data_IF_900719881290
#
_entry.id   IF_900719881290
#
_cell.length_a   1.000
_cell.length_b   1.000
_cell.length_c   1.000
_cell.angle_alpha   90.00
_cell.angle_beta   90.00
_cell.angle_gamma   90.00
#
_symmetry.space_group_name_H-M   'P 1'
#
loop_
_entity.id
_entity.type
_entity.pdbx_description
1 polymer ?
#
# COMPACT_ATOMS: atom_id res chain seq x y z
N UNK A 1 -25.28 24.15 -24.65
CA UNK A 1 -24.07 23.59 -25.08
C UNK A 1 -23.25 23.59 -24.45
N UNK A 2 -22.96 22.22 -23.84
CA UNK A 2 -21.55 21.94 -23.06
C UNK A 2 -20.85 21.99 -23.11
N UNK A 3 -19.46 23.08 -22.88
CA UNK A 3 -18.39 22.38 -23.35
C UNK A 3 -17.72 21.80 -22.17
N UNK A 4 -17.74 19.98 -22.39
CA UNK A 4 -16.93 19.16 -21.46
C UNK A 4 -15.27 19.24 -21.73
N UNK A 5 -14.63 20.20 -21.30
CA UNK A 5 -13.60 20.51 -20.76
C UNK A 5 -12.80 18.93 -20.51
N UNK A 6 -12.94 18.16 -21.10
CA UNK A 6 -12.51 16.56 -20.67
C UNK A 6 -10.57 16.81 -20.75
N UNK A 7 -9.99 17.88 -19.70
CA UNK A 7 -8.20 17.17 -19.52
C UNK A 7 -8.59 16.28 -18.49
N UNK A 8 -7.99 14.83 -18.36
CA UNK A 8 -7.82 14.37 -17.88
C UNK A 8 -7.46 14.67 -16.27
N UNK A 9 -8.60 13.97 -15.02
CA UNK A 9 -8.54 14.49 -13.73
C UNK A 9 -6.75 14.12 -13.80
N UNK A 10 -6.02 15.02 -12.92
CA UNK A 10 -4.93 14.48 -12.29
C UNK A 10 -4.61 13.71 -11.38
N UNK A 11 -4.06 12.20 -10.97
CA UNK A 11 -4.15 11.12 -9.85
C UNK A 11 -3.49 11.39 -8.92
N UNK A 12 -3.98 11.44 -7.57
CA UNK A 12 -3.70 11.92 -6.48
C UNK A 12 -2.29 11.28 -5.63
N UNK A 13 -1.58 9.82 -6.20
CA UNK A 13 -0.54 9.15 -6.04
C UNK A 13 0.08 9.71 -7.10
N UNK A 14 1.41 9.37 -6.51
CA UNK A 14 2.88 9.72 -7.15
C UNK A 14 2.59 8.85 -8.41
N UNK A 15 2.64 7.42 -7.95
CA UNK A 15 2.73 6.18 -8.94
C UNK A 15 2.02 6.29 -10.30
N UNK A 16 0.32 6.73 -9.86
CA UNK A 16 -0.60 7.05 -10.75
C UNK A 16 -0.30 8.29 -11.63
N UNK A 17 0.51 9.18 -11.17
CA UNK A 17 1.22 10.49 -11.88
C UNK A 17 1.89 9.66 -12.50
N UNK A 18 3.45 9.16 -12.32
CA UNK A 18 3.98 8.74 -13.18
C UNK A 18 3.96 7.75 -14.43
N UNK A 19 2.54 6.70 -14.07
CA UNK A 19 1.98 6.15 -15.01
C UNK A 19 1.54 7.06 -16.26
N UNK A 20 0.54 7.99 -15.25
CA UNK A 20 0.16 8.75 -17.02
C UNK A 20 1.29 9.50 -17.28
N UNK A 21 2.33 10.10 -16.67
CA UNK A 21 3.54 10.46 -17.63
C UNK A 21 3.60 9.72 -18.39
N UNK A 22 4.09 8.33 -18.10
CA UNK A 22 4.59 7.81 -19.24
C UNK A 22 3.92 7.37 -20.35
N UNK A 23 2.84 6.71 -20.03
CA UNK A 23 1.41 6.65 -21.37
C UNK A 23 1.50 8.40 -21.93
N UNK A 24 1.10 8.95 -21.52
CA UNK A 24 1.59 10.17 -22.46
C UNK A 24 2.97 10.57 -23.05
N UNK A 25 3.94 10.23 -22.82
CA UNK A 25 5.07 10.17 -24.05
C UNK A 25 4.89 8.69 -24.27
N UNK A 26 4.14 8.03 -23.96
CA UNK A 26 4.49 6.60 -24.96
C UNK A 26 3.56 6.93 -26.55
N UNK A 27 2.61 7.56 -25.81
CA UNK A 27 1.15 8.18 -27.01
C UNK A 27 2.06 9.17 -28.20
N UNK A 28 2.84 10.20 -27.81
CA UNK A 28 3.93 10.89 -28.65
C UNK A 28 4.37 9.69 -29.55
N UNK A 29 5.42 9.15 -28.61
CA UNK A 29 5.93 8.17 -29.29
C UNK A 29 5.57 7.82 -30.28
N UNK A 30 4.33 7.21 -30.62
CA UNK A 30 3.15 6.38 -31.49
C UNK A 30 2.46 7.83 -32.47
N UNK A 31 2.92 9.09 -32.50
CA UNK A 31 2.39 9.76 -32.85
C UNK A 31 1.07 10.58 -32.55
N UNK A 32 0.76 10.31 -31.16
CA UNK A 32 -0.65 10.96 -30.64
C UNK A 32 -0.18 11.98 -29.74
N UNK A 33 -0.87 12.54 -29.26
CA UNK A 33 -0.85 13.83 -28.58
C UNK A 33 -0.49 14.05 -26.97
N UNK A 34 0.39 14.86 -26.50
CA UNK A 34 0.82 15.48 -25.27
C UNK A 34 -0.39 16.55 -24.22
N UNK A 35 -1.13 16.25 -23.58
CA UNK A 35 -1.63 16.60 -23.14
C UNK A 35 -0.75 17.85 -22.13
N UNK A 36 -0.46 19.10 -22.50
CA UNK A 36 0.72 20.13 -21.98
C UNK A 36 0.43 20.27 -20.74
N UNK A 37 -0.94 20.93 -20.30
CA UNK A 37 -1.27 20.89 -19.19
C UNK A 37 -0.94 20.09 -17.71
N UNK A 38 -1.75 18.68 -17.73
CA UNK A 38 -1.46 17.71 -17.35
C UNK A 38 0.13 17.34 -17.23
N UNK A 39 0.71 17.67 -18.06
CA UNK A 39 2.72 16.91 -18.11
C UNK A 39 2.87 18.00 -17.49
N UNK A 40 3.09 19.75 -17.79
CA UNK A 40 4.06 20.70 -17.25
C UNK A 40 3.34 20.47 -15.38
N UNK A 41 1.83 20.18 -15.32
CA UNK A 41 1.70 20.03 -13.87
C UNK A 41 2.45 18.84 -13.05
N UNK A 42 2.02 17.78 -13.79
CA UNK A 42 3.05 16.78 -12.83
C UNK A 42 4.34 16.83 -12.94
N UNK A 43 4.78 17.11 -14.32
CA UNK A 43 6.95 17.11 -14.46
C UNK A 43 7.18 18.54 -13.06
N UNK A 44 6.24 19.89 -12.78
CA UNK A 44 6.80 20.17 -11.94
C UNK A 44 6.61 19.70 -10.78
N UNK A 45 5.58 18.71 -10.16
CA UNK A 45 5.69 18.51 -8.84
C UNK A 45 7.17 17.29 -8.82
N UNK A 46 7.33 16.43 -10.04
CA UNK A 46 8.45 15.75 -9.61
C UNK A 46 9.85 16.26 -9.84
N UNK A 47 9.94 17.35 -10.35
CA UNK A 47 11.40 18.13 -10.51
C UNK A 47 11.47 18.59 -9.27
N UNK A 48 10.65 18.83 -8.15
CA UNK A 48 10.43 19.52 -7.01
C UNK A 48 10.00 18.39 -5.68
N UNK A 49 10.57 16.94 -6.20
CA UNK A 49 10.70 16.05 -5.16
C UNK A 49 11.97 15.19 -5.15
N UNK A 50 12.31 14.92 -4.04
CA UNK A 50 13.40 14.13 -3.66
C UNK A 50 13.94 12.97 -4.85
N UNK A 51 12.71 12.71 -5.90
CA UNK A 51 13.38 11.91 -6.86
C UNK A 51 13.72 12.54 -8.29
N UNK A 52 14.07 13.80 -8.25
CA UNK A 52 14.29 14.46 -9.33
C UNK A 52 15.54 13.90 -10.10
N UNK A 53 16.51 13.74 -9.03
CA UNK A 53 17.47 12.35 -9.78
C UNK A 53 17.53 11.74 -10.61
N UNK A 54 16.12 10.73 -10.33
CA UNK A 54 15.70 9.38 -10.68
C UNK A 54 15.30 9.25 -12.20
N UNK A 55 14.27 10.91 -12.03
CA UNK A 55 13.31 11.27 -13.23
C UNK A 55 13.99 10.53 -14.53
N UNK A 56 13.42 10.31 -15.86
CA UNK A 56 14.10 10.33 -16.95
C UNK A 56 14.52 11.39 -17.48
N UNK A 57 15.71 11.25 -17.88
CA UNK A 57 16.07 12.28 -18.94
C UNK A 57 15.10 13.63 -19.84
N UNK A 58 14.10 12.75 -20.29
CA UNK A 58 13.09 13.13 -21.38
C UNK A 58 12.04 14.12 -20.47
N UNK A 59 12.14 13.91 -19.38
CA UNK A 59 11.29 14.74 -18.22
C UNK A 59 12.16 15.96 -17.77
N UNK A 60 13.41 15.50 -17.62
CA UNK A 60 14.05 16.48 -17.34
C UNK A 60 13.91 17.32 -17.99
N UNK A 61 14.64 17.48 -19.25
CA UNK A 61 14.78 17.93 -20.45
C UNK A 61 13.36 18.49 -21.36
N UNK A 62 12.41 17.86 -21.59
CA UNK A 62 11.06 18.04 -22.28
C UNK A 62 10.34 18.68 -21.56
N UNK A 63 9.74 20.16 -22.36
CA UNK A 63 8.58 20.71 -21.51
C UNK A 63 7.59 20.45 -22.45
N UNK A 64 7.44 20.43 -23.83
CA UNK A 64 6.08 20.62 -24.56
C UNK A 64 5.95 19.20 -25.58
N UNK A 65 5.20 19.06 -26.44
CA UNK A 65 5.02 18.08 -27.31
C UNK A 65 6.39 18.35 -28.03
N UNK A 66 6.74 19.29 -28.43
CA UNK A 66 7.72 19.30 -30.00
C UNK A 66 8.79 18.80 -29.11
N UNK A 67 9.33 19.04 -28.09
CA UNK A 67 10.91 19.02 -27.78
C UNK A 67 10.88 17.52 -27.07
N UNK A 68 10.07 16.91 -26.30
CA UNK A 68 9.65 15.38 -26.90
C UNK A 68 9.91 14.32 -27.60
N UNK A 69 8.77 14.86 -29.20
CA UNK A 69 8.94 14.54 -30.22
C UNK A 69 10.99 14.10 -30.77
N UNK A 70 11.12 15.59 -30.96
CA UNK A 70 13.08 15.94 -31.33
C UNK A 70 13.45 15.56 -29.98
N UNK A 71 13.18 14.92 -29.24
CA UNK A 71 14.24 13.75 -27.75
C UNK A 71 13.88 12.47 -27.82
N UNK A 72 12.90 11.78 -28.85
CA UNK A 72 12.81 10.48 -29.23
C UNK A 72 13.01 10.28 -30.35
N UNK A 73 13.00 11.04 -31.40
CA UNK A 73 13.51 11.19 -32.78
C UNK A 73 15.13 10.99 -32.61
N UNK A 74 15.84 11.67 -31.71
CA UNK A 74 16.62 11.10 -31.60
C UNK A 74 17.38 10.41 -31.36
N UNK A 75 16.53 9.43 -30.21
CA UNK A 75 16.76 8.41 -29.69
C UNK A 75 16.59 7.39 -30.95
N UNK A 76 16.14 7.61 -31.81
CA UNK A 76 15.64 6.34 -32.61
C UNK A 76 16.08 6.91 -34.20
N UNK A 77 17.16 7.12 -33.92
CA UNK A 77 18.34 7.84 -35.00
C UNK A 77 17.33 8.06 -36.66
N UNK A 78 16.54 8.55 -36.35
CA UNK A 78 15.40 9.70 -36.69
C UNK A 78 14.43 8.93 -37.84
N UNK A 79 14.83 7.59 -38.39
CA UNK A 79 14.06 6.49 -39.08
C UNK A 79 13.57 5.33 -38.20
N UNK A 80 13.97 5.20 -36.84
CA UNK A 80 13.47 3.95 -36.05
C UNK A 80 12.16 4.04 -36.21
N UNK A 81 11.60 3.27 -35.76
CA UNK A 81 10.43 2.18 -35.19
C UNK A 81 9.66 3.42 -34.19
N UNK A 82 8.40 3.48 -33.81
CA UNK A 82 7.66 3.42 -32.37
C UNK A 82 7.97 2.77 -31.32
N UNK A 83 8.57 1.36 -31.43
CA UNK A 83 8.77 0.14 -30.81
C UNK A 83 9.76 1.06 -30.02
N UNK A 84 11.28 1.26 -30.75
CA UNK A 84 12.26 1.74 -29.85
C UNK A 84 11.91 2.90 -29.47
N UNK A 85 11.58 3.51 -29.74
CA UNK A 85 10.88 5.13 -28.63
C UNK A 85 10.57 4.57 -27.62
N UNK A 86 9.45 3.31 -27.68
CA UNK A 86 8.96 3.08 -26.73
C UNK A 86 9.38 2.24 -25.20
N UNK A 87 10.38 1.55 -26.27
CA UNK A 87 11.17 0.54 -24.98
C UNK A 87 11.99 1.66 -24.58
N UNK A 88 12.58 2.41 -24.91
CA UNK A 88 13.44 3.61 -24.89
C UNK A 88 12.87 3.91 -23.47
N UNK A 89 11.44 4.60 -23.32
CA UNK A 89 10.20 5.10 -22.79
C UNK A 89 10.68 4.31 -21.71
N UNK A 90 10.35 3.09 -21.47
CA UNK A 90 9.52 1.84 -20.45
C UNK A 90 11.70 2.10 -20.08
N UNK A 91 12.37 1.46 -19.77
CA UNK A 91 13.65 1.47 -19.71
C UNK A 91 14.45 2.59 -19.01
N UNK A 92 13.91 3.71 -19.44
CA UNK A 92 14.17 5.26 -18.69
C UNK A 92 13.79 5.24 -17.46
N UNK A 93 12.17 5.08 -17.09
CA UNK A 93 11.54 4.71 -16.44
C UNK A 93 12.11 4.03 -14.74
N UNK A 94 12.67 2.54 -15.63
CA UNK A 94 13.06 2.06 -14.38
C UNK A 94 13.58 2.50 -12.96
N UNK A 95 14.56 3.14 -12.91
CA UNK A 95 15.10 3.92 -11.56
C UNK A 95 13.83 4.71 -10.76
N UNK A 96 13.38 5.37 -11.79
CA UNK A 96 12.14 5.99 -10.68
C UNK A 96 11.08 5.18 -10.33
N UNK A 97 10.61 3.72 -11.06
CA UNK A 97 9.45 2.96 -10.67
C UNK A 97 10.00 2.56 -9.36
N UNK A 98 11.54 2.18 -9.72
CA UNK A 98 11.82 1.11 -7.90
C UNK A 98 12.18 2.01 -7.09
N UNK A 99 11.86 3.51 -6.83
CA UNK A 99 12.26 4.63 -6.11
C UNK A 99 10.64 4.51 -5.63
N UNK A 100 9.82 5.15 -6.81
CA UNK A 100 8.21 5.23 -5.79
C UNK A 100 7.66 4.16 -5.30
N UNK A 101 8.14 2.59 -5.79
CA UNK A 101 8.06 1.23 -4.89
C UNK A 101 8.37 1.35 -4.06
N UNK A 102 9.45 1.45 -3.46
CA UNK A 102 10.46 1.58 -2.29
C UNK A 102 9.69 2.43 -1.47
N UNK A 103 9.33 3.89 -1.60
CA UNK A 103 8.73 4.89 -0.99
C UNK A 103 7.29 4.17 -0.66
N UNK A 104 6.29 3.77 -1.56
CA UNK A 104 5.32 3.02 -0.99
C UNK A 104 5.16 1.96 -0.11
N UNK A 105 6.73 1.24 0.14
CA UNK A 105 6.86 0.68 1.52
C UNK A 105 6.80 1.28 2.48
N UNK A 106 6.41 1.05 3.88
CA UNK A 106 6.76 1.06 5.19
C UNK A 106 8.31 0.77 5.43
N UNK A 107 8.90 1.37 6.10
CA UNK A 107 10.35 1.15 6.95
C UNK A 107 10.45 -0.47 7.27
N UNK A 108 9.40 -0.69 7.80
CA UNK A 108 8.83 -2.23 8.55
C UNK A 108 8.73 -2.75 7.74
N UNK A 109 8.03 -2.90 6.78
CA UNK A 109 6.79 -3.69 5.74
C UNK A 109 8.36 -5.04 5.11
N UNK A 110 9.52 -5.13 5.50
CA UNK A 110 10.38 -6.10 4.81
C UNK A 110 10.61 -7.01 5.87
N UNK A 111 10.73 -6.27 7.63
CA UNK A 111 10.93 -7.13 8.42
C UNK A 111 9.51 -8.04 8.33
N UNK A 112 8.61 -7.50 8.39
CA UNK A 112 7.27 -7.89 8.51
C UNK A 112 7.10 -9.33 7.09
N UNK A 113 7.69 -8.52 6.05
CA UNK A 113 7.17 -9.58 5.23
C UNK A 113 8.24 -11.28 5.38
N UNK A 114 9.35 -10.57 5.89
CA UNK A 114 10.25 -11.99 6.24
C UNK A 114 9.57 -13.01 7.02
N UNK A 115 9.02 -12.61 8.38
CA UNK A 115 8.29 -12.79 9.56
C UNK A 115 7.02 -13.51 8.62
N UNK A 116 6.40 -12.82 7.83
CA UNK A 116 5.05 -13.89 7.59
C UNK A 116 5.74 -14.57 6.59
N UNK A 117 7.07 -15.06 5.64
CA UNK A 117 7.29 -15.44 4.70
C UNK A 117 7.90 -16.71 5.60
N UNK A 118 8.20 -17.07 7.25
CA UNK A 118 8.16 -17.91 7.70
C UNK A 118 7.62 -18.49 8.42
N UNK A 119 6.05 -18.53 7.89
CA UNK A 119 4.49 -18.93 8.48
C UNK A 119 3.80 -19.47 7.40
N UNK A 120 3.53 -20.75 7.37
CA UNK A 120 3.15 -21.76 6.27
C UNK A 120 1.25 -21.64 5.80
N UNK A 121 1.19 -20.15 5.75
CA UNK A 121 -0.36 -20.17 5.39
C UNK A 121 -0.42 -19.54 4.37
N UNK A 122 -0.35 -19.75 2.81
CA UNK A 122 -1.03 -19.09 1.92
C UNK A 122 -1.81 -17.92 2.13
N UNK A 123 -2.98 -18.00 2.76
CA UNK A 123 -3.72 -16.76 3.32
C UNK A 123 -3.48 -15.56 4.11
N UNK A 124 -2.60 -15.73 5.18
CA UNK A 124 -1.46 -15.00 5.56
C UNK A 124 -0.95 -13.94 4.71
N UNK A 125 -0.16 -14.57 4.12
CA UNK A 125 0.60 -14.09 2.86
C UNK A 125 -0.27 -13.32 1.51
N UNK A 126 -1.28 -14.09 1.71
CA UNK A 126 -2.57 -12.92 0.53
C UNK A 126 -3.19 -12.13 1.07
N UNK A 127 -3.30 -12.14 2.49
CA UNK A 127 -3.76 -10.61 3.16
C UNK A 127 -2.75 -9.65 3.50
N UNK A 128 -1.73 -10.11 3.86
CA UNK A 128 -0.82 -8.94 4.17
C UNK A 128 0.03 -8.13 2.86
N UNK A 129 -0.14 -8.97 1.76
CA UNK A 129 0.39 -8.04 0.13
C UNK A 129 -1.05 -7.32 -0.36
N UNK A 130 -1.88 -7.61 -0.08
CA UNK A 130 -3.65 -7.09 -0.12
C UNK A 130 -3.15 -5.90 0.98
N UNK A 131 -2.56 -5.63 2.12
CA UNK A 131 -3.22 -4.86 2.87
C UNK A 131 -1.73 -3.67 2.30
N UNK A 132 -0.67 -3.93 2.37
CA UNK A 132 0.28 -2.98 1.87
C UNK A 132 0.13 -2.75 0.30
N UNK A 133 -0.79 -3.18 -0.51
CA UNK A 133 -0.81 -2.46 -2.03
C UNK A 133 -2.10 -1.54 -2.22
N UNK A 134 -2.97 -1.82 -1.09
CA UNK A 134 -3.71 -1.03 -1.07
C UNK A 134 -3.82 0.58 0.11
N UNK A 135 -2.96 0.27 0.63
CA UNK A 135 -2.40 1.54 1.03
C UNK A 135 -3.07 2.90 0.87
N UNK A 136 -2.67 3.04 -0.61
CA UNK A 136 -2.40 4.33 -0.88
C UNK A 136 -3.99 4.55 -2.04
N UNK A 137 -4.66 3.46 -2.71
CA UNK A 137 -5.54 3.42 -3.58
C UNK A 137 -6.96 3.28 -2.86
N UNK A 138 -6.99 2.33 -2.23
CA UNK A 138 -8.23 1.74 -1.41
C UNK A 138 -7.80 1.81 -0.11
N UNK A 139 -7.79 2.69 1.13
CA UNK A 139 -7.50 2.32 2.39
C UNK A 139 -8.80 1.82 3.38
N UNK A 140 -9.61 1.67 2.45
CA UNK A 140 -10.48 0.94 2.82
C UNK A 140 -10.28 -0.88 3.36
N UNK A 141 -10.22 -1.41 1.50
CA UNK A 141 -9.58 -2.26 1.21
C UNK A 141 -8.48 -2.76 2.14
N UNK A 142 -7.50 -1.49 2.50
CA UNK A 142 -6.26 -1.96 3.15
C UNK A 142 -6.42 -2.27 4.47
N UNK A 143 -7.47 -1.54 5.19
CA UNK A 143 -7.77 -1.95 6.33
C UNK A 143 -8.39 -2.78 6.69
N UNK A 144 -9.57 -3.66 6.13
CA UNK A 144 -9.94 -4.74 5.79
C UNK A 144 -8.97 -5.94 5.72
N UNK A 145 -8.00 -5.94 4.61
CA UNK A 145 -6.86 -6.82 4.67
C UNK A 145 -6.21 -6.88 5.73
N UNK A 146 -5.64 -6.04 6.57
CA UNK A 146 -4.63 -5.93 7.93
C UNK A 146 -5.47 -6.22 8.69
N UNK A 147 -7.15 -6.73 9.50
CA UNK A 147 -8.05 -7.57 10.02
C UNK A 147 -7.95 -8.80 9.43
N UNK A 148 -8.24 -8.85 8.40
CA UNK A 148 -7.97 -10.33 7.80
C UNK A 148 -6.51 -11.24 8.40
N UNK A 149 -5.82 -10.01 8.41
CA UNK A 149 -4.42 -10.68 8.80
C UNK A 149 -4.36 -11.49 10.19
N UNK A 150 -4.67 -10.46 10.76
CA UNK A 150 -4.87 -10.71 12.65
C UNK A 150 -6.00 -11.67 13.27
N UNK A 151 -7.00 -11.73 12.00
CA UNK A 151 -8.08 -12.76 12.15
C UNK A 151 -7.39 -13.47 11.67
N UNK A 152 -6.46 -14.46 10.89
CA UNK A 152 -5.81 -15.31 10.05
C UNK A 152 -5.21 -16.13 10.98
N UNK A 153 -3.90 -15.33 11.83
CA UNK A 153 -3.01 -15.80 12.48
C UNK A 153 -3.73 -15.85 13.90
N UNK A 154 -4.74 -15.13 14.45
CA UNK A 154 -4.87 -15.88 15.52
C UNK A 154 -6.08 -16.96 15.58
N UNK A 155 -6.78 -17.24 14.39
CA UNK A 155 -7.26 -18.63 14.66
C UNK A 155 -6.12 -19.43 14.32
N UNK A 156 -4.94 -19.54 13.52
CA UNK A 156 -4.11 -20.17 13.49
C UNK A 156 -3.27 -21.20 14.88
N UNK A 157 -3.45 -20.24 15.71
CA UNK A 157 -2.61 -19.87 17.10
C UNK A 157 -3.84 -21.04 17.90
N UNK A 158 -5.14 -20.53 17.85
CA UNK A 158 -6.60 -21.14 18.11
C UNK A 158 -6.25 -22.55 18.12
N UNK A 159 -6.42 -23.37 16.24
CA UNK A 159 -6.11 -23.91 16.34
C UNK A 159 -5.12 -25.18 16.60
N UNK A 160 -3.78 -24.74 16.62
CA UNK A 160 -2.69 -25.57 17.02
C UNK A 160 -3.28 -25.83 18.60
N UNK A 161 -3.63 -24.85 19.52
CA UNK A 161 -3.55 -24.69 21.07
C UNK A 161 -5.44 -25.47 21.28
N UNK A 162 -6.05 -26.04 20.26
CA UNK A 162 -7.36 -26.62 20.42
C UNK A 162 -8.37 -25.89 21.33
N UNK A 163 -8.33 -24.47 21.02
CA UNK A 163 -9.37 -23.34 22.00
C UNK A 163 -10.05 -23.15 20.82
N UNK A 164 -11.65 -23.61 21.47
CA UNK A 164 -12.82 -23.09 20.04
C UNK A 164 -12.74 -21.83 20.21
N UNK A 165 -12.94 -21.37 19.21
CA UNK A 165 -13.49 -19.62 18.68
C UNK A 165 -14.80 -19.71 17.47
N UNK A 166 -15.75 -20.81 17.53
CA UNK A 166 -16.20 -20.67 16.22
C UNK A 166 -17.10 -19.83 15.89
N UNK A 167 -17.71 -18.88 17.02
CA UNK A 167 -18.43 -17.57 17.07
C UNK A 167 -17.51 -16.08 16.77
N UNK A 168 -16.28 -16.12 17.48
CA UNK A 168 -15.87 -15.34 17.71
C UNK A 168 -15.73 -14.09 16.64
N UNK A 169 -15.58 -12.96 17.44
CA UNK A 169 -14.87 -11.72 16.25
C UNK A 169 -13.55 -11.15 16.99
N UNK A 170 -12.89 -10.28 16.36
CA UNK A 170 -11.39 -10.20 15.99
C UNK A 170 -10.60 -10.16 17.47
N UNK A 171 -11.98 -9.57 18.32
CA UNK A 171 -11.24 -8.56 19.63
C UNK A 171 -11.29 -10.31 20.89
N UNK A 172 -12.58 -10.81 20.21
CA UNK A 172 -12.59 -12.12 20.99
C UNK A 172 -11.01 -12.79 20.76
N UNK A 173 -11.13 -12.92 19.32
CA UNK A 173 -10.14 -13.60 18.83
C UNK A 173 -8.70 -14.02 19.55
N UNK A 174 -8.23 -12.45 19.33
CA UNK A 174 -7.36 -12.26 20.27
C UNK A 174 -6.98 -12.02 21.65
N UNK A 175 -8.18 -11.98 22.28
CA UNK A 175 -8.23 -12.33 23.87
C UNK A 175 -7.47 -13.57 23.74
N UNK A 176 -8.62 -14.37 23.23
CA UNK A 176 -8.16 -15.70 23.49
C UNK A 176 -6.68 -16.42 23.29
N UNK A 177 -6.10 -16.04 22.20
CA UNK A 177 -4.71 -15.90 21.58
C UNK A 177 -4.19 -15.41 22.58
N UNK A 178 -4.17 -14.11 23.07
CA UNK A 178 -3.18 -13.20 24.55
C UNK A 178 -3.61 -14.20 25.28
N UNK A 179 -4.55 -14.68 25.94
CA UNK A 179 -4.59 -15.90 26.68
C UNK A 179 -3.70 -17.31 26.92
N UNK A 180 -3.80 -17.63 25.58
CA UNK A 180 -2.67 -18.72 25.23
C UNK A 180 -1.06 -18.83 25.03
N UNK A 181 -1.38 -17.60 24.60
CA UNK A 181 0.49 -16.96 24.73
C UNK A 181 0.93 -16.29 26.18
N UNK A 182 -0.05 -16.61 26.83
CA UNK A 182 0.59 -15.39 27.65
C UNK A 182 0.21 -14.15 28.19
N UNK A 183 0.00 -13.32 27.07
CA UNK A 183 -0.14 -12.01 26.83
C UNK A 183 -1.18 -11.48 27.41
N UNK A 184 -1.78 -11.68 27.91
CA UNK A 184 -3.31 -11.57 28.54
C UNK A 184 -2.75 -10.00 29.96
N UNK A 185 -3.07 -9.16 29.96
CA UNK A 185 -2.58 -8.21 30.84
C UNK A 185 -2.65 -8.78 32.97
N UNK A 186 -3.96 -9.69 32.57
CA UNK A 186 -3.94 -10.43 33.92
C UNK A 186 -2.99 -11.50 34.51
N UNK A 187 -2.23 -11.34 33.59
CA UNK A 187 -0.93 -12.98 33.57
C UNK A 187 0.29 -12.05 33.92
N UNK A 188 -0.02 -10.62 34.23
CA UNK A 188 1.28 -9.91 34.19
C UNK A 188 1.55 -9.19 35.55
N UNK A 189 2.73 -9.36 36.37
CA UNK A 189 2.72 -8.38 37.42
C UNK A 189 3.55 -7.42 37.32
N UNK A 190 3.73 -7.28 35.85
CA UNK A 190 4.87 -5.56 35.78
C UNK A 190 3.59 -4.76 35.00
N UNK A 191 3.44 -3.68 35.96
CA UNK A 191 2.64 -2.46 35.75
C UNK A 191 2.62 -2.23 34.24
N UNK A 192 4.29 -1.59 33.35
CA UNK A 192 4.56 -1.65 31.86
C UNK A 192 3.78 -2.70 31.02
N UNK A 193 4.21 -4.23 31.72
CA UNK A 193 3.55 -4.77 30.38
C UNK A 193 1.89 -4.76 30.37
N UNK A 194 1.70 -4.78 31.31
CA UNK A 194 0.11 -4.51 31.73
C UNK A 194 -0.36 -3.45 30.78
N UNK A 195 0.60 -2.25 30.70
CA UNK A 195 -0.05 -0.89 30.20
C UNK A 195 -0.10 -1.66 28.96
N UNK A 196 1.42 -1.73 28.33
CA UNK A 196 1.76 -2.48 26.58
C UNK A 196 0.61 -3.48 26.67
N UNK A 197 -0.19 -4.68 27.00
CA UNK A 197 -0.75 -5.24 26.44
C UNK A 197 -2.33 -5.03 26.07
N UNK A 198 -2.42 -3.94 27.21
CA UNK A 198 -4.02 -3.62 27.09
C UNK A 198 -3.91 -2.22 25.78
N UNK A 199 -2.61 -2.00 25.64
CA UNK A 199 -2.49 -1.12 24.38
C UNK A 199 -2.51 -2.07 23.28
N UNK A 200 -2.38 -3.24 23.03
CA UNK A 200 -2.00 -3.86 22.26
C UNK A 200 -3.60 -4.71 21.77
N UNK A 201 -4.91 -5.34 22.73
CA UNK A 201 -5.78 -5.47 22.89
C UNK A 201 -6.74 -4.04 22.25
N UNK A 202 -6.30 -2.69 22.88
CA UNK A 202 -7.52 -1.43 22.35
C UNK A 202 -7.20 -1.26 20.94
N UNK A 203 -5.73 -1.39 20.48
CA UNK A 203 -5.57 -1.38 18.90
C UNK A 203 -6.20 -2.79 18.05
N UNK A 204 -6.39 -3.77 18.12
CA UNK A 204 -7.69 -4.94 17.83
C UNK A 204 -8.70 -4.13 17.69
N UNK A 205 -8.97 -3.63 19.16
CA UNK A 205 -10.70 -3.51 18.87
C UNK A 205 -10.89 -2.95 18.05
N UNK A 206 -10.10 -1.48 18.01
CA UNK A 206 -10.53 -0.11 17.07
C UNK A 206 -10.09 -0.70 15.80
N UNK A 207 -9.16 -1.70 15.51
CA UNK A 207 -9.06 -2.45 13.86
C UNK A 207 -10.12 -3.30 13.83
N UNK A 208 -10.56 -4.04 14.60
CA UNK A 208 -12.45 -4.67 13.95
C UNK A 208 -13.39 -3.35 13.92
N UNK A 209 -13.50 -2.46 15.19
CA UNK A 209 -14.47 -1.36 14.84
C UNK A 209 -14.84 -0.81 13.84
N UNK A 210 -13.64 -0.34 13.50
CA UNK A 210 -13.21 1.11 12.01
C UNK A 210 -14.06 0.22 10.68
N UNK A 211 -13.38 -0.83 10.48
CA UNK A 211 -14.22 -1.54 9.39
C UNK A 211 -16.14 -1.59 9.44
N UNK A 212 -16.65 -1.77 10.46
CA UNK A 212 -18.15 -1.82 10.80
C UNK A 212 -18.24 -0.16 10.40
N UNK A 213 -17.74 0.84 10.52
CA UNK A 213 -17.99 2.33 10.66
C UNK A 213 -17.34 2.71 9.08
N UNK A 214 -16.78 2.09 8.51
CA UNK A 214 -16.02 2.69 7.05
C UNK A 214 -16.66 1.59 5.59
N UNK A 215 -17.15 0.33 5.96
CA UNK A 215 -17.98 -0.78 5.14
C UNK A 215 -19.12 -0.35 4.63
N UNK A 216 -19.35 -0.16 3.71
CA UNK A 216 -20.71 0.32 2.64
C UNK A 216 -21.74 -1.02 2.93
N UNK A 217 -21.38 -1.76 3.79
CA UNK A 217 -22.10 -2.99 3.49
C UNK A 217 -23.76 -2.74 5.23
N UNK A 218 -23.00 -1.44 5.54
CA UNK A 218 -24.46 -1.28 6.50
C UNK A 218 -24.70 0.26 5.83
N UNK A 219 -26.05 1.05 5.21
CA UNK A 219 -26.30 2.14 4.88
C UNK A 219 -25.55 3.34 5.72
N UNK A 220 -24.49 4.13 5.15
CA UNK A 220 -24.07 4.96 5.36
C UNK A 220 -24.52 6.48 6.02
N UNK A 221 -24.83 6.97 7.29
CA UNK A 221 -25.15 8.12 7.65
C UNK A 221 -24.87 8.90 6.70
N UNK A 222 -25.50 10.39 6.46
CA UNK A 222 -25.38 11.50 5.62
C UNK A 222 -23.58 12.01 5.69
N UNK A 223 -23.01 11.58 6.55
CA UNK A 223 -21.40 11.55 6.42
C UNK A 223 -20.55 10.58 6.84
N UNK A 224 -20.23 9.98 5.58
CA UNK A 224 -19.77 9.18 5.85
C UNK A 224 -18.28 9.42 6.13
N UNK A 225 -17.36 8.86 7.25
CA UNK A 225 -15.68 8.52 7.51
C UNK A 225 -15.55 7.99 6.85
N UNK A 226 -14.52 8.43 5.21
CA UNK A 226 -13.35 7.82 4.36
C UNK A 226 -12.50 7.83 5.26
N UNK A 227 -11.29 7.00 5.28
CA UNK A 227 -10.09 6.78 5.97
C UNK A 227 -9.11 7.49 4.86
N UNK A 228 -8.05 7.97 5.20
CA UNK A 228 -7.09 8.36 4.30
C UNK A 228 -6.18 7.92 3.93
N UNK A 229 -5.22 7.44 3.06
CA UNK A 229 -4.26 6.54 3.11
C UNK A 229 -2.88 6.42 4.39
N UNK A 230 -2.85 7.66 5.12
CA UNK A 230 -2.24 7.72 6.15
C UNK A 230 -2.51 6.87 7.00
N UNK A 231 -4.06 6.93 7.69
CA UNK A 231 -5.01 6.12 7.97
C UNK A 231 -4.86 4.86 7.69
N UNK A 232 -5.00 4.43 6.63
CA UNK A 232 -4.58 2.49 5.91
C UNK A 232 -3.05 2.51 6.61
N UNK A 233 -2.13 2.98 6.21
CA UNK A 233 -0.67 2.98 6.47
C UNK A 233 -0.53 2.72 8.29
N UNK A 234 -0.94 3.85 8.66
CA UNK A 234 -1.28 2.97 10.68
C UNK A 234 -1.54 1.94 10.94
N UNK A 235 -2.60 1.94 10.06
CA UNK A 235 -3.65 0.18 10.45
C UNK A 235 -2.90 -0.71 10.09
N UNK A 236 -1.99 -0.57 8.53
CA UNK A 236 -1.67 -1.76 8.25
C UNK A 236 -0.05 -2.18 8.88
N UNK A 237 0.33 -1.02 9.37
CA UNK A 237 1.96 -1.52 10.13
C UNK A 237 1.62 -1.88 11.24
N UNK A 238 0.48 -1.42 12.11
CA UNK A 238 -0.09 -1.86 13.50
C UNK A 238 -0.69 -3.35 13.62
N UNK A 239 -1.21 -3.55 12.52
CA UNK A 239 -1.49 -5.03 12.13
C UNK A 239 -0.48 -6.05 12.19
N UNK A 240 0.43 -5.43 11.04
CA UNK A 240 2.21 -6.20 10.58
C UNK A 240 2.64 -6.26 11.78
N UNK A 241 3.43 -5.03 12.90
CA UNK A 241 3.87 -5.23 14.35
C UNK A 241 3.17 -6.63 15.22
N UNK A 242 1.69 -6.47 15.30
CA UNK A 242 0.51 -7.05 16.31
C UNK A 242 0.96 -8.65 15.36
N UNK A 243 1.21 -9.07 14.22
CA UNK A 243 1.75 -10.18 13.60
C UNK A 243 2.77 -11.02 14.19
N UNK A 244 3.78 -9.76 13.89
CA UNK A 244 5.00 -10.45 14.13
C UNK A 244 5.65 -10.81 15.53
N UNK A 245 4.88 -10.06 16.29
CA UNK A 245 4.77 -9.94 17.78
C UNK A 245 4.24 -11.49 18.27
N UNK A 246 2.73 -12.07 17.41
CA UNK A 246 2.15 -13.75 17.84
C UNK A 246 2.81 -14.04 17.45
N UNK A 247 3.31 -14.04 16.26
CA UNK A 247 4.19 -15.35 15.66
C UNK A 247 5.60 -15.95 16.27
N UNK A 248 6.37 -14.34 17.14
CA UNK A 248 7.52 -14.85 17.70
C UNK A 248 7.00 -15.09 18.81
N UNK A 249 5.86 -14.65 18.96
CA UNK A 249 6.14 -15.25 20.77
C UNK A 249 5.51 -16.87 20.55
N UNK A 250 4.84 -17.21 19.75
CA UNK A 250 4.32 -18.54 19.02
C UNK A 250 5.11 -19.36 19.31
N UNK A 251 6.21 -19.09 18.08
CA UNK A 251 7.30 -19.93 18.04
C UNK A 251 8.54 -19.84 19.31
N UNK A 252 8.38 -18.48 19.79
CA UNK A 252 9.16 -19.27 21.22
C UNK A 252 8.82 -20.13 22.22
N UNK A 253 7.77 -20.19 22.54
CA UNK A 253 6.80 -21.07 22.92
C UNK A 253 7.11 -22.28 23.05
N UNK A 254 6.74 -22.97 21.44
CA UNK A 254 7.04 -24.38 20.78
C UNK A 254 8.51 -24.73 20.54
N UNK A 255 9.05 -23.68 20.68
CA UNK A 255 10.85 -24.54 20.36
C UNK A 255 11.19 -24.52 22.08
#
# INVERSE_FOLDING_TARGET
>A
MFSLSSHPEIPDTSIKKALLMQDMLIAVAQNGSLDESVYSSIRREFMNSDAESLLPEIIKTCRDQGSVWGYLKKVSSGNGSWAVRRDHIYDSFKPFWDHLEKESQSPSDENISESISSFDANEVHNAWQKAVQRRQDDPEGAITAARTLLETVCKHILDETGVDYSKDDLPKLYGKTAEALNLAPSQHTEEAFKAIFSGCYTIVQNLGSLRNKVSDAHGQGKHPVKPLPRHATLAVNLAGAMFTFLIETWNAKNN
#
